data_IF_049151174016
#
_entry.id   IF_049151174016
#
_cell.length_a   1.000
_cell.length_b   1.000
_cell.length_c   1.000
_cell.angle_alpha   90.00
_cell.angle_beta   90.00
_cell.angle_gamma   90.00
#
_symmetry.space_group_name_H-M   'P 1'
#
loop_
_entity.id
_entity.type
_entity.pdbx_description
1 polymer ?
#
# COMPACT_ATOMS: atom_id res chain seq x y z
N UNK A 1 -10.16 -13.90 14.50
CA UNK A 1 -8.21 -13.78 14.62
C UNK A 1 -7.93 -14.71 15.37
N UNK A 2 -6.83 -15.59 15.01
CA UNK A 2 -5.83 -16.32 15.55
C UNK A 2 -5.13 -15.69 16.51
N UNK A 3 -4.26 -16.37 17.08
CA UNK A 3 -2.42 -16.53 17.59
C UNK A 3 -2.11 -16.33 16.60
N UNK A 4 -1.83 -17.18 15.65
CA UNK A 4 -1.63 -17.18 14.50
C UNK A 4 -1.62 -16.10 13.43
N UNK A 5 -2.65 -15.26 13.64
CA UNK A 5 -2.65 -14.33 12.70
C UNK A 5 -1.83 -13.36 13.40
N UNK A 6 -1.65 -13.21 14.35
CA UNK A 6 -1.29 -12.34 14.98
C UNK A 6 0.52 -12.16 15.11
N UNK A 7 0.41 -13.21 15.17
CA UNK A 7 2.52 -13.91 14.61
C UNK A 7 2.44 -13.25 13.27
N UNK A 8 1.78 -13.89 12.27
CA UNK A 8 2.10 -13.09 11.36
C UNK A 8 2.20 -11.76 10.96
N UNK A 9 0.75 -10.73 11.36
CA UNK A 9 1.02 -9.17 11.41
C UNK A 9 2.36 -8.89 12.14
N UNK A 10 2.69 -9.31 13.29
CA UNK A 10 3.93 -8.88 13.57
C UNK A 10 5.25 -9.22 12.98
N UNK A 11 5.25 -9.93 12.45
CA UNK A 11 6.22 -10.50 11.43
C UNK A 11 6.03 -9.48 10.32
N UNK A 12 5.21 -9.64 9.83
CA UNK A 12 5.04 -8.35 8.66
C UNK A 12 5.30 -7.31 9.00
N UNK A 13 4.74 -7.21 10.44
CA UNK A 13 5.22 -5.55 10.58
C UNK A 13 6.73 -5.24 11.03
N UNK A 14 7.16 -6.33 11.43
CA UNK A 14 8.83 -6.22 11.15
C UNK A 14 9.50 -6.67 10.03
N UNK A 15 9.48 -6.95 9.03
CA UNK A 15 9.55 -6.83 7.52
C UNK A 15 9.51 -5.38 7.12
N UNK A 16 8.15 -5.28 7.09
CA UNK A 16 7.97 -3.87 7.04
C UNK A 16 9.21 -2.68 7.35
N UNK A 17 9.54 -2.66 8.43
CA UNK A 17 10.45 -2.16 9.15
C UNK A 17 12.01 -2.17 8.76
N UNK A 18 12.34 -3.36 8.53
CA UNK A 18 13.88 -3.41 8.04
C UNK A 18 13.62 -3.28 6.72
N UNK A 19 12.81 -3.28 5.79
CA UNK A 19 12.69 -2.99 4.48
C UNK A 19 12.87 -1.12 4.54
N UNK A 20 12.01 -0.36 5.26
CA UNK A 20 12.31 0.58 5.25
C UNK A 20 13.88 1.46 5.77
N UNK A 21 14.42 0.74 6.36
CA UNK A 21 15.86 0.98 7.35
C UNK A 21 16.63 0.62 5.57
N UNK A 22 16.48 -0.31 4.74
CA UNK A 22 17.10 -0.38 4.36
C UNK A 22 17.21 0.23 3.03
N UNK A 23 15.50 1.34 3.08
CA UNK A 23 15.47 1.94 1.03
C UNK A 23 15.02 3.54 2.08
N UNK A 24 16.40 4.25 2.49
CA UNK A 24 16.19 5.44 3.23
C UNK A 24 15.11 6.34 2.37
N UNK A 25 15.55 6.18 0.73
CA UNK A 25 14.96 7.01 -0.13
C UNK A 25 13.95 7.00 -0.11
N UNK A 26 12.84 5.69 0.19
CA UNK A 26 11.51 5.41 0.06
C UNK A 26 10.67 5.46 1.17
N UNK A 27 9.40 6.04 0.91
CA UNK A 27 8.52 6.80 1.84
C UNK A 27 7.04 5.26 1.85
N UNK A 28 7.13 4.69 0.31
CA UNK A 28 5.97 3.76 -0.10
C UNK A 28 6.79 2.30 -0.44
N UNK A 29 6.11 1.26 0.50
CA UNK A 29 6.28 0.12 -0.26
C UNK A 29 5.20 -0.60 -0.46
N UNK A 30 4.77 -1.69 -1.53
CA UNK A 30 4.05 -2.22 -1.85
C UNK A 30 4.33 -3.50 -1.45
N UNK A 31 3.28 -4.25 -0.88
CA UNK A 31 3.31 -6.12 -0.97
C UNK A 31 2.03 -6.67 -0.84
N UNK A 32 2.34 -7.85 -0.96
CA UNK A 32 1.31 -8.77 -0.70
C UNK A 32 0.77 -8.81 0.61
N UNK A 33 -0.51 -8.68 0.97
CA UNK A 33 -1.47 -8.32 2.17
C UNK A 33 -1.40 -9.99 2.97
N UNK A 34 -1.28 -10.19 4.09
CA UNK A 34 -1.22 -11.29 4.95
C UNK A 34 -2.83 -11.70 5.21
N UNK A 35 -3.19 -13.09 5.63
CA UNK A 35 -4.06 -13.23 6.31
C UNK A 35 -4.51 -12.78 7.36
N UNK A 36 -5.56 -12.41 7.57
CA UNK A 36 -6.28 -11.28 8.77
C UNK A 36 -5.21 -9.99 8.79
N UNK A 37 -4.58 -9.37 8.16
CA UNK A 37 -3.93 -8.17 8.60
C UNK A 37 -5.20 -6.92 8.68
N UNK A 38 -6.47 -7.09 7.72
CA UNK A 38 -7.53 -5.96 7.51
C UNK A 38 -8.59 -6.27 8.47
N UNK A 39 -8.57 -7.34 8.77
CA UNK A 39 -10.15 -7.89 9.51
C UNK A 39 -10.74 -8.41 7.88
N UNK A 40 -12.31 -8.28 8.14
CA UNK A 40 -13.33 -9.25 7.10
C UNK A 40 -13.36 -7.86 6.19
N UNK A 41 -12.35 -7.21 5.63
CA UNK A 41 -12.36 -6.37 4.82
C UNK A 41 -12.58 -7.34 3.55
N UNK A 42 -14.64 -7.17 3.05
CA UNK A 42 -14.99 -7.64 1.89
C UNK A 42 -14.27 -7.05 0.53
N UNK A 43 -13.05 -7.36 0.39
CA UNK A 43 -13.17 -6.61 -1.46
C UNK A 43 -14.05 -7.43 -2.24
N UNK A 44 -14.57 -6.87 -2.98
CA UNK A 44 -15.22 -6.47 -4.13
C UNK A 44 -15.56 -7.03 -5.42
N UNK A 45 -13.67 -6.49 -5.41
CA UNK A 45 -13.35 -7.34 -6.54
C UNK A 45 -12.35 -8.27 -6.61
N UNK A 46 -12.06 -10.00 -7.38
CA UNK A 46 -11.55 -11.17 -7.22
C UNK A 46 -9.89 -10.62 -7.24
N UNK A 47 -9.42 -10.88 -7.05
CA UNK A 47 -7.68 -10.70 -7.09
C UNK A 47 -6.74 -10.63 -5.95
N UNK A 48 -5.55 -11.02 -6.02
CA UNK A 48 -4.82 -11.05 -4.87
C UNK A 48 -4.63 -9.52 -4.24
N UNK A 49 -4.90 -9.87 -2.94
CA UNK A 49 -4.86 -8.85 -2.22
C UNK A 49 -3.74 -8.27 -1.19
N UNK A 50 -3.02 -6.95 -1.75
CA UNK A 50 -2.04 -5.94 -1.49
C UNK A 50 -1.98 -4.94 -0.15
N UNK A 51 -0.77 -4.65 0.15
CA UNK A 51 -0.86 -3.55 1.12
C UNK A 51 0.20 -2.51 0.39
N UNK A 52 -0.51 -1.07 0.14
CA UNK A 52 0.30 -0.17 0.46
C UNK A 52 0.71 0.58 1.70
N UNK A 53 1.67 0.81 1.68
CA UNK A 53 2.59 1.06 3.03
C UNK A 53 2.97 2.06 3.15
N UNK A 54 2.93 3.43 3.67
CA UNK A 54 3.34 4.68 3.94
C UNK A 54 4.10 4.66 5.20
N UNK A 55 5.32 4.88 5.36
CA UNK A 55 5.93 5.53 6.57
C UNK A 55 5.91 6.62 6.61
N UNK A 56 5.17 7.57 7.60
CA UNK A 56 5.04 8.50 7.65
C UNK A 56 6.60 9.85 8.47
N UNK A 57 6.55 8.52 9.45
CA UNK A 57 7.79 9.26 10.32
C UNK A 57 8.57 7.82 10.66
N UNK A 58 9.48 7.07 10.72
CA UNK A 58 10.66 6.19 11.29
C UNK A 58 10.02 6.03 12.58
N UNK A 59 9.29 4.40 12.56
CA UNK A 59 8.39 4.28 13.72
C UNK A 59 6.98 3.85 13.04
N UNK A 60 6.64 5.08 12.78
CA UNK A 60 4.98 5.22 12.50
C UNK A 60 5.41 4.54 10.88
N UNK A 61 3.98 3.71 10.75
CA UNK A 61 3.67 3.37 9.65
C UNK A 61 2.02 3.26 9.25
N UNK A 62 1.71 3.71 8.15
CA UNK A 62 0.29 3.48 7.73
C UNK A 62 -0.09 2.17 6.79
N UNK A 63 -1.00 1.63 6.83
CA UNK A 63 -1.06 0.54 5.59
C UNK A 63 -2.71 0.69 5.46
N UNK A 64 -2.51 0.49 3.88
CA UNK A 64 -3.77 0.47 3.32
C UNK A 64 -4.00 -0.56 2.20
N UNK A 65 -5.20 -1.62 2.27
CA UNK A 65 -5.55 -2.30 1.69
C UNK A 65 -5.87 -2.15 0.33
N UNK A 66 -5.81 -2.96 -0.76
CA UNK A 66 -6.10 -2.80 -2.33
C UNK A 66 -6.12 -4.23 -3.22
N UNK A 67 -6.89 -4.32 -4.09
CA UNK A 67 -6.65 -5.07 -5.13
C UNK A 67 -6.28 -5.06 -6.22
N UNK A 68 -5.13 -5.90 -7.04
CA UNK A 68 -4.43 -5.73 -8.25
C UNK A 68 -4.78 -6.79 -8.82
N UNK A 69 -4.41 -6.93 -10.35
CA UNK A 69 -4.57 -8.77 -10.57
C UNK A 69 -3.00 -8.68 -11.05
N UNK A 70 -2.21 -8.25 -10.80
CA UNK A 70 -0.50 -8.14 -11.19
C UNK A 70 -0.13 -7.20 -10.05
N UNK A 71 1.61 -7.78 -9.72
CA UNK A 71 1.88 -6.99 -9.18
C UNK A 71 2.17 -5.73 -9.53
N UNK A 72 1.88 -4.21 -8.66
CA UNK A 72 2.26 -2.95 -9.23
C UNK A 72 3.29 -2.83 -9.42
N UNK A 73 3.90 -1.94 -10.02
CA UNK A 73 5.24 -1.29 -10.39
C UNK A 73 6.13 -1.05 -9.28
N UNK A 74 6.92 -1.58 -9.16
CA UNK A 74 8.00 -0.91 -7.01
C UNK A 74 8.66 0.30 -7.48
N UNK A 75 7.57 1.24 -7.79
CA UNK A 75 8.09 2.63 -7.91
C UNK A 75 7.71 3.71 -6.88
N UNK A 76 8.37 4.51 -6.42
CA UNK A 76 8.11 5.11 -5.03
C UNK A 76 6.54 6.37 -5.43
N UNK A 77 6.82 6.84 -6.52
CA UNK A 77 5.58 8.01 -7.32
C UNK A 77 4.53 6.71 -7.25
N UNK A 78 4.49 5.47 -7.89
CA UNK A 78 3.25 4.71 -7.82
C UNK A 78 2.89 4.07 -6.38
N UNK A 79 3.39 3.72 -5.46
CA UNK A 79 3.49 3.73 -4.14
C UNK A 79 2.83 5.25 -3.71
N UNK A 80 3.23 6.07 -3.99
CA UNK A 80 2.31 7.64 -3.43
C UNK A 80 1.20 7.69 -3.88
N UNK A 81 1.16 7.76 -5.51
CA UNK A 81 -0.21 7.77 -6.60
C UNK A 81 -1.16 6.83 -5.65
N UNK A 82 -0.68 5.81 -5.57
CA UNK A 82 -1.56 4.49 -5.25
C UNK A 82 -1.95 4.45 -3.99
N UNK A 83 -1.13 4.54 -2.87
CA UNK A 83 -1.50 5.32 -1.28
C UNK A 83 -2.34 6.17 -1.43
N UNK A 84 -2.62 7.45 -2.10
CA UNK A 84 -3.36 8.82 -1.65
C UNK A 84 -4.92 8.10 -2.50
N UNK A 85 -4.87 7.66 -3.46
CA UNK A 85 -5.63 6.89 -4.25
C UNK A 85 -6.87 6.56 -3.21
N UNK A 86 -6.19 5.06 -2.88
CA UNK A 86 -7.06 4.39 -2.21
C UNK A 86 -7.43 4.99 -0.71
N UNK A 87 -6.77 5.75 -0.10
CA UNK A 87 -7.00 6.29 1.08
C UNK A 87 -8.35 7.21 0.81
N UNK A 88 -8.15 8.12 -0.27
CA UNK A 88 -9.76 8.88 -0.78
C UNK A 88 -10.69 7.80 -1.46
N UNK A 89 -10.27 7.14 -2.35
CA UNK A 89 -11.58 5.79 -2.22
C UNK A 89 -12.15 5.24 -1.15
N UNK A 90 -11.57 4.96 -0.02
CA UNK A 90 -12.05 4.26 1.18
C UNK A 90 -12.70 5.44 1.69
N UNK A 91 -12.45 6.77 1.90
CA UNK A 91 -13.10 7.80 2.45
C UNK A 91 -14.00 8.38 1.93
N UNK A 92 -14.27 7.92 0.96
CA UNK A 92 -15.25 9.10 -0.30
C UNK A 92 -16.54 7.41 -0.48
N UNK A 93 -15.99 6.45 0.13
CA UNK A 93 -16.87 4.95 -0.21
C UNK A 93 -17.09 4.73 -1.48
N UNK A 94 -16.40 4.75 -2.35
CA UNK A 94 -15.83 4.55 -3.76
C UNK A 94 -15.16 2.58 -3.92
N UNK A 95 -16.05 1.96 -4.51
CA UNK A 95 -15.53 0.64 -4.48
C UNK A 95 -14.35 0.17 -5.12
N UNK A 96 -13.73 1.01 -6.08
CA UNK A 96 -12.52 0.96 -6.93
C UNK A 96 -11.66 2.47 -7.39
N UNK A 97 -10.05 1.77 -7.80
CA UNK A 97 -9.64 2.86 -8.35
C UNK A 97 -9.29 2.49 -9.36
N UNK A 98 -8.86 3.25 -10.47
CA UNK A 98 -8.36 2.96 -11.91
C UNK A 98 -6.90 2.74 -11.92
N UNK A 99 -6.17 1.89 -12.48
CA UNK A 99 -4.69 2.43 -13.03
C UNK A 99 -4.64 3.35 -13.55
N UNK A 100 -5.00 3.69 -14.53
CA UNK A 100 -5.12 5.07 -15.29
C UNK A 100 -4.74 6.04 -14.74
N UNK A 101 -5.57 6.25 -13.56
CA UNK A 101 -5.78 7.69 -12.57
C UNK A 101 -4.17 7.54 -11.93
N UNK A 102 -4.01 6.00 -11.48
CA UNK A 102 -2.91 6.54 -10.15
C UNK A 102 -1.22 6.37 -11.18
N UNK A 103 -1.33 5.74 -12.70
CA UNK A 103 -0.11 6.07 -13.70
C UNK A 103 -0.39 7.65 -13.92
N UNK A 104 -1.35 8.29 -14.09
CA UNK A 104 -1.56 9.79 -14.24
C UNK A 104 -0.91 10.47 -12.72
N UNK A 105 -1.40 10.09 -12.12
CA UNK A 105 -1.11 11.03 -10.53
C UNK A 105 0.26 10.73 -10.56
N UNK A 106 1.28 9.45 -10.34
CA UNK A 106 2.39 9.21 -10.35
C UNK A 106 3.68 10.04 -11.55
N UNK A 107 2.95 10.30 -12.86
CA UNK A 107 3.58 11.10 -13.65
C UNK A 107 3.36 12.49 -13.10
N UNK A 108 2.43 12.80 -12.81
CA UNK A 108 2.36 14.25 -11.86
C UNK A 108 3.61 14.70 -11.02
N UNK A 109 3.92 13.45 -10.08
CA UNK A 109 4.31 13.83 -8.88
C UNK A 109 6.07 13.40 -9.43
N UNK A 110 6.08 12.77 -10.26
CA UNK A 110 7.63 12.81 -10.96
C UNK A 110 8.52 14.04 -11.62
N UNK A 111 7.21 14.58 -12.36
CA UNK A 111 7.25 16.18 -12.96
C UNK A 111 7.48 16.69 -11.79
N UNK A 112 6.97 17.29 -10.92
CA UNK A 112 6.81 18.21 -9.19
C UNK A 112 8.05 17.67 -8.83
N UNK A 113 8.75 17.00 -8.95
CA UNK A 113 9.96 16.23 -8.18
C UNK A 113 11.32 16.91 -8.42
N UNK A 114 11.03 17.15 -10.12
CA UNK A 114 12.38 17.62 -10.71
C UNK A 114 12.59 18.85 -11.06
N UNK A 115 11.49 20.24 -10.31
CA UNK A 115 11.46 21.17 -10.31
C UNK A 115 11.90 21.49 -9.03
#
# INVERSE_FOLDING_TARGET
MTIGDLQAIRKASASDRLWFEKHPTRSHRMRLAIAGEFGPIEFTIPGPAWAVIRQAIPGFRLRLPFTAPSPPPDIEEIGQALFDAVHEAMRAGKPGIFAEEVKARATRLRVRGRA
#
